data_IF_113701799174
#
_entry.id   IF_113701799174
#
_cell.length_a   1.000
_cell.length_b   1.000
_cell.length_c   1.000
_cell.angle_alpha   90.00
_cell.angle_beta   90.00
_cell.angle_gamma   90.00
#
_symmetry.space_group_name_H-M   'P 1'
#
loop_
_entity.id
_entity.type
_entity.pdbx_description
1 polymer ?
#
# COMPACT_ATOMS: atom_id res chain seq x y z
N UNK A 1 -14.44 5.38 21.71
CA UNK A 1 -13.90 6.92 20.00
C UNK A 1 -12.75 6.17 19.38
N UNK A 2 -12.91 5.59 18.42
CA UNK A 2 -12.19 5.42 16.89
C UNK A 2 -12.77 6.30 15.72
N UNK A 3 -12.42 7.24 15.68
CA UNK A 3 -12.95 8.12 14.56
C UNK A 3 -11.80 8.00 12.98
N UNK A 4 -10.56 7.72 13.26
CA UNK A 4 -9.97 7.49 12.32
C UNK A 4 -10.32 6.25 11.30
N UNK A 5 -10.47 6.20 9.87
CA UNK A 5 -10.49 5.49 9.02
C UNK A 5 -9.58 5.75 7.87
N UNK A 6 -9.11 4.54 7.68
CA UNK A 6 -7.62 4.82 6.54
C UNK A 6 -8.43 4.84 5.00
N UNK A 7 -9.53 4.08 4.73
CA UNK A 7 -10.40 4.70 3.86
C UNK A 7 -10.33 6.44 2.82
N UNK A 8 -9.85 7.24 4.43
CA UNK A 8 -9.96 8.83 4.07
C UNK A 8 -8.03 8.92 3.57
N UNK A 9 -7.50 7.84 3.32
CA UNK A 9 -5.97 8.11 3.22
C UNK A 9 -5.45 7.48 2.38
N UNK A 10 -6.22 5.95 1.76
CA UNK A 10 -5.55 4.64 1.22
C UNK A 10 -4.80 4.98 -0.12
N UNK A 11 -4.07 4.68 -0.25
CA UNK A 11 -3.05 4.75 -1.29
C UNK A 11 -2.23 6.58 -1.71
N UNK A 12 -2.40 7.37 -0.26
CA UNK A 12 -1.56 8.26 -0.47
C UNK A 12 -0.01 8.10 -0.60
N UNK A 13 1.13 9.42 -0.40
CA UNK A 13 1.88 9.20 -0.70
C UNK A 13 2.81 8.23 0.77
N UNK A 14 2.43 8.03 2.24
CA UNK A 14 2.76 7.52 3.16
C UNK A 14 2.14 6.12 2.97
N UNK A 15 1.46 5.54 2.12
CA UNK A 15 0.99 3.70 1.91
C UNK A 15 1.83 3.77 0.73
N UNK A 16 2.15 4.15 -0.50
CA UNK A 16 3.03 4.31 -1.15
C UNK A 16 4.60 4.17 -0.30
N UNK A 17 4.92 4.91 0.84
CA UNK A 17 6.39 4.41 1.14
C UNK A 17 6.40 2.97 1.81
N UNK A 18 4.90 3.18 2.71
CA UNK A 18 5.26 1.59 3.90
C UNK A 18 4.71 0.40 2.68
N UNK A 19 4.22 0.35 1.98
CA UNK A 19 3.79 -0.76 1.37
C UNK A 19 5.25 -1.14 0.00
N UNK A 20 5.72 -0.09 -0.41
CA UNK A 20 6.76 -0.98 -1.24
C UNK A 20 7.96 -1.26 -0.26
N UNK A 21 8.03 -0.82 1.46
CA UNK A 21 9.28 -1.08 2.28
C UNK A 21 8.71 -2.35 2.72
N UNK A 22 7.51 -3.11 3.04
CA UNK A 22 6.86 -3.89 3.66
C UNK A 22 6.85 -4.93 2.47
N UNK A 23 6.68 -5.05 0.85
CA UNK A 23 6.80 -5.87 -0.17
C UNK A 23 8.16 -5.99 0.05
N UNK A 24 9.37 -5.53 -0.10
CA UNK A 24 11.03 -5.35 -0.33
C UNK A 24 10.94 -6.41 0.96
N UNK A 25 10.57 -6.18 2.43
CA UNK A 25 10.99 -7.18 3.24
C UNK A 25 10.39 -8.69 3.28
N UNK A 26 9.18 -8.33 2.07
CA UNK A 26 8.63 -9.81 2.14
C UNK A 26 9.32 -10.54 1.30
N UNK A 27 10.15 -9.78 -0.09
CA UNK A 27 10.37 -10.85 -0.53
C UNK A 27 12.38 -11.18 -0.55
N UNK A 28 11.97 -10.32 0.61
CA UNK A 28 13.85 -10.94 1.15
C UNK A 28 13.48 -12.37 2.34
N UNK A 29 12.32 -11.92 3.03
CA UNK A 29 12.04 -13.17 3.62
C UNK A 29 12.17 -14.63 3.05
N UNK A 30 11.27 -14.35 1.68
CA UNK A 30 10.93 -15.64 0.94
C UNK A 30 12.41 -16.18 0.57
N UNK A 31 13.76 -15.24 0.54
CA UNK A 31 14.99 -15.77 0.04
C UNK A 31 15.35 -17.44 0.66
N UNK A 32 14.55 -17.35 1.90
CA UNK A 32 14.82 -18.37 2.81
C UNK A 32 13.72 -19.57 2.28
N UNK A 33 13.78 -21.03 2.55
CA UNK A 33 12.59 -21.72 2.37
C UNK A 33 11.60 -21.98 3.80
N UNK A 34 12.66 -21.63 4.67
CA UNK A 34 11.91 -21.76 6.11
C UNK A 34 10.94 -20.58 6.11
N UNK A 35 9.85 -21.10 6.67
CA UNK A 35 8.40 -20.68 6.71
C UNK A 35 8.58 -19.24 7.48
N UNK A 36 7.62 -18.12 7.54
CA UNK A 36 7.54 -16.95 8.50
C UNK A 36 6.46 -16.48 8.78
N UNK A 37 6.02 -15.56 9.61
CA UNK A 37 5.13 -15.37 9.79
C UNK A 37 4.55 -13.67 9.86
N UNK A 38 3.58 -13.25 8.97
CA UNK A 38 3.55 -12.09 8.59
C UNK A 38 2.29 -11.33 10.09
N UNK A 39 2.80 -10.41 10.72
CA UNK A 39 1.80 -10.07 11.84
C UNK A 39 1.59 -8.87 11.57
N UNK A 40 0.74 -8.31 11.39
CA UNK A 40 0.22 -6.98 10.91
C UNK A 40 -0.74 -6.77 12.36
N UNK A 41 -0.40 -5.81 13.10
CA UNK A 41 -1.05 -5.24 14.34
C UNK A 41 -2.48 -4.48 13.94
N UNK A 42 -2.54 -3.47 13.21
CA UNK A 42 -3.21 -2.56 12.80
C UNK A 42 -3.62 -2.68 11.07
N UNK A 43 -3.84 -3.53 10.32
CA UNK A 43 -4.76 -4.02 9.81
C UNK A 43 -5.53 -3.57 8.80
N UNK A 44 -6.43 -3.07 9.40
CA UNK A 44 -7.26 -2.25 8.86
C UNK A 44 -8.39 -3.13 8.15
N UNK A 45 -9.08 -2.34 7.10
CA UNK A 45 -10.37 -2.97 6.11
C UNK A 45 -9.28 -4.10 5.43
N UNK A 46 -7.72 -3.95 5.35
CA UNK A 46 -7.64 -4.90 4.20
C UNK A 46 -7.74 -4.27 2.53
N UNK A 47 -8.81 -3.49 2.16
CA UNK A 47 -8.80 -3.36 1.11
C UNK A 47 -9.81 -2.04 0.70
N UNK A 48 -9.83 -0.98 -0.02
CA UNK A 48 -10.56 0.47 -0.25
C UNK A 48 -10.47 0.63 -1.28
N UNK A 49 -11.59 1.38 -1.68
CA UNK A 49 -12.41 1.41 -2.75
C UNK A 49 -12.06 3.16 -3.16
N UNK A 50 -11.17 3.37 -4.15
CA UNK A 50 -10.81 4.48 -4.56
C UNK A 50 -11.99 5.81 -4.77
N UNK A 51 -12.84 5.35 -5.53
CA UNK A 51 -13.99 6.15 -5.81
C UNK A 51 -15.02 5.88 -4.75
N UNK A 52 -14.82 5.95 -3.56
CA UNK A 52 -15.58 6.14 -2.67
C UNK A 52 -15.60 7.44 -2.05
N UNK A 53 -17.04 7.89 -1.51
CA UNK A 53 -17.06 9.06 -0.70
C UNK A 53 -15.96 9.43 0.34
N UNK A 54 -14.96 8.49 0.71
CA UNK A 54 -14.19 9.00 1.99
C UNK A 54 -13.00 9.26 1.03
N UNK A 55 -12.39 8.70 -0.52
CA UNK A 55 -11.48 8.65 -1.00
C UNK A 55 -11.60 9.79 -2.00
N UNK A 56 -12.58 9.86 -2.48
CA UNK A 56 -12.98 11.40 -3.11
C UNK A 56 -12.50 12.84 -1.93
N UNK A 57 -13.03 12.64 -0.88
CA UNK A 57 -13.43 13.72 -0.13
C UNK A 57 -11.88 13.85 0.72
N UNK A 58 -11.24 14.00 -0.13
CA UNK A 58 -9.21 14.14 0.19
C UNK A 58 -8.83 13.95 -0.70
N UNK A 59 -8.72 12.71 -1.42
CA UNK A 59 -8.20 12.78 -3.25
C UNK A 59 -6.94 12.27 -2.95
N UNK A 60 -6.09 11.80 -1.84
CA UNK A 60 -5.37 11.45 -1.10
C UNK A 60 -3.95 10.63 -2.37
N UNK A 61 -4.91 9.89 -2.96
CA UNK A 61 -4.23 8.71 -3.60
C UNK A 61 -3.93 9.39 -5.22
N UNK A 62 -4.53 10.37 -5.15
CA UNK A 62 -4.11 11.20 -6.58
C UNK A 62 -2.73 11.76 -6.78
N UNK A 63 -2.44 11.77 -5.67
CA UNK A 63 -0.64 12.08 -5.21
C UNK A 63 0.25 11.09 -5.17
N UNK A 64 -0.30 10.07 -4.44
CA UNK A 64 0.86 9.02 -3.94
C UNK A 64 0.11 7.89 -5.08
N UNK A 65 -0.47 6.34 -5.28
CA UNK A 65 -0.48 5.29 -6.11
C UNK A 65 -0.65 5.96 -7.19
N UNK A 66 -1.56 6.80 -7.81
CA UNK A 66 -2.05 6.99 -9.11
C UNK A 66 -1.31 7.32 -9.85
N UNK A 67 0.35 8.27 -9.43
CA UNK A 67 1.13 8.78 -9.40
C UNK A 67 2.34 7.55 -10.59
N UNK A 68 2.25 6.93 -9.81
CA UNK A 68 3.61 5.84 -9.86
C UNK A 68 2.83 4.24 -10.80
N UNK A 69 1.56 4.07 -10.11
CA UNK A 69 1.20 2.61 -10.45
C UNK A 69 0.90 1.97 -11.95
N UNK A 70 1.33 3.28 -13.54
CA UNK A 70 0.97 3.26 -14.26
C UNK A 70 2.30 3.83 -15.33
N UNK A 71 3.39 4.05 -14.66
CA UNK A 71 4.32 4.38 -15.28
C UNK A 71 5.46 3.60 -15.87
N UNK A 72 5.69 3.70 -17.22
CA UNK A 72 6.55 2.97 -17.97
C UNK A 72 7.64 2.45 -17.13
N UNK A 73 8.12 3.23 -16.43
CA UNK A 73 9.87 3.53 -16.46
C UNK A 73 9.92 3.34 -14.71
N UNK A 74 9.06 2.47 -14.09
CA UNK A 74 9.29 1.76 -12.49
C UNK A 74 10.47 1.14 -12.13
N UNK A 75 11.16 1.42 -11.23
CA UNK A 75 12.44 1.11 -10.75
C UNK A 75 11.95 -0.95 -10.39
N UNK A 76 12.92 -1.69 -10.65
CA UNK A 76 12.78 -3.14 -11.07
C UNK A 76 12.43 -3.82 -9.37
N UNK A 77 12.49 -2.54 -7.97
CA UNK A 77 12.10 -2.70 -6.98
C UNK A 77 10.48 -2.52 -6.49
N UNK A 78 9.96 -2.06 -7.77
CA UNK A 78 8.91 -1.55 -7.66
C UNK A 78 8.12 -2.36 -8.37
N UNK A 79 8.46 -3.48 -9.40
CA UNK A 79 8.07 -3.94 -10.54
C UNK A 79 7.06 -5.14 -10.20
N UNK A 80 5.78 -5.19 -10.27
CA UNK A 80 5.04 -6.13 -10.47
C UNK A 80 4.37 -6.82 -9.12
N UNK A 81 3.75 -5.88 -8.33
CA UNK A 81 2.27 -6.26 -7.66
C UNK A 81 1.31 -6.61 -8.53
N UNK A 82 1.17 -8.20 -8.75
CA UNK A 82 0.14 -8.26 -9.50
C UNK A 82 -1.48 -7.52 -8.81
#
# INVERSE_FOLDING_TARGET
MLSYRHSFHAGNHADVLKHTVQSLIIESLKEKEKPFLYLDTHAGAGRYQLGSEHAERTGEYLEGIARIWQQDDLPAETGTVY
#
